data_IF_692584076909
#
_entry.id   IF_692584076909
#
_cell.length_a   1.000
_cell.length_b   1.000
_cell.length_c   1.000
_cell.angle_alpha   90.00
_cell.angle_beta   90.00
_cell.angle_gamma   90.00
#
_symmetry.space_group_name_H-M   'P 1'
#
loop_
_entity.id
_entity.type
_entity.pdbx_description
1 polymer ?
#
# COMPACT_ATOMS: atom_id res chain seq x y z
N UNK A 1 15.24 -54.96 10.72
CA UNK A 1 15.08 -54.13 11.97
C UNK A 1 16.07 -52.83 11.72
N UNK A 2 17.08 -52.16 12.09
CA UNK A 2 17.47 -51.16 11.56
C UNK A 2 17.80 -50.23 10.53
N UNK A 3 17.44 -51.42 9.79
CA UNK A 3 16.89 -50.06 8.31
C UNK A 3 15.56 -49.40 8.35
N UNK A 4 14.38 -49.90 8.76
CA UNK A 4 13.64 -49.07 9.27
C UNK A 4 13.70 -48.29 9.83
N UNK A 5 14.04 -47.94 11.15
CA UNK A 5 14.23 -47.41 12.16
C UNK A 5 15.08 -46.06 11.66
N UNK A 6 15.97 -46.48 10.88
CA UNK A 6 16.57 -45.05 10.09
C UNK A 6 16.02 -44.66 9.47
N UNK A 7 15.15 -45.31 8.31
CA UNK A 7 14.48 -44.56 7.47
C UNK A 7 13.04 -43.68 8.09
N UNK A 8 12.71 -44.38 9.19
CA UNK A 8 11.58 -43.43 10.45
C UNK A 8 12.47 -42.01 10.98
N UNK A 9 13.78 -42.44 11.49
CA UNK A 9 14.54 -41.01 12.00
C UNK A 9 14.76 -39.87 10.58
N UNK A 10 15.30 -40.31 9.28
CA UNK A 10 15.10 -39.78 8.31
C UNK A 10 13.79 -39.42 8.04
N UNK A 11 12.82 -39.98 7.97
CA UNK A 11 11.55 -39.33 7.56
C UNK A 11 11.01 -38.00 8.77
N UNK A 12 11.08 -38.31 9.38
CA UNK A 12 11.01 -37.35 11.13
C UNK A 12 11.89 -36.42 10.69
N UNK A 13 13.04 -36.32 10.27
CA UNK A 13 13.99 -35.14 9.95
C UNK A 13 13.58 -34.18 8.69
N UNK A 14 12.77 -34.95 7.93
CA UNK A 14 12.11 -34.18 6.80
C UNK A 14 11.34 -33.37 7.49
N UNK A 15 9.73 -34.01 8.16
CA UNK A 15 9.08 -33.37 8.38
C UNK A 15 9.60 -32.30 9.68
N UNK A 16 10.19 -31.97 10.02
CA UNK A 16 10.86 -31.09 11.06
C UNK A 16 11.83 -30.25 10.59
N UNK A 17 11.55 -30.11 9.18
CA UNK A 17 12.37 -28.71 8.51
C UNK A 17 11.76 -27.52 8.71
N UNK A 18 11.80 -26.34 9.04
CA UNK A 18 11.04 -25.06 9.21
C UNK A 18 10.17 -25.25 7.83
N UNK A 19 9.19 -26.12 7.53
CA UNK A 19 8.03 -25.47 6.89
C UNK A 19 7.34 -24.46 7.29
N UNK A 20 7.99 -23.09 7.43
CA UNK A 20 7.45 -22.08 7.49
C UNK A 20 6.61 -21.72 6.39
N UNK A 21 5.51 -21.47 7.06
CA UNK A 21 4.55 -20.88 5.91
C UNK A 21 5.01 -19.87 4.75
N UNK A 22 5.37 -20.15 3.41
CA UNK A 22 5.51 -19.45 2.84
C UNK A 22 5.21 -17.59 2.36
N UNK A 23 4.05 -17.53 4.08
CA UNK A 23 4.09 -15.84 3.67
C UNK A 23 4.59 -15.22 4.49
N UNK A 24 4.31 -13.89 3.79
CA UNK A 24 5.25 -12.71 4.45
C UNK A 24 4.52 -11.84 5.37
N UNK A 25 4.89 -12.45 7.01
CA UNK A 25 4.42 -11.25 7.88
C UNK A 25 5.08 -9.90 7.91
N UNK A 26 3.90 -9.39 7.58
CA UNK A 26 4.38 -7.51 7.85
C UNK A 26 4.25 -7.48 9.24
N UNK A 27 5.60 -6.28 9.98
CA UNK A 27 6.00 -6.08 11.33
C UNK A 27 4.87 -5.58 11.73
N UNK A 28 4.94 -5.56 13.16
CA UNK A 28 3.80 -4.64 13.67
C UNK A 28 4.38 -3.01 13.61
N UNK A 29 5.43 -2.79 13.07
CA UNK A 29 6.08 -1.65 12.73
C UNK A 29 5.44 -1.19 11.51
N UNK A 30 5.26 -1.79 10.55
CA UNK A 30 4.99 -1.55 9.39
C UNK A 30 3.24 -1.03 9.28
N UNK A 31 2.54 -1.61 10.53
CA UNK A 31 1.42 -1.02 11.23
C UNK A 31 0.94 0.22 11.37
N UNK A 32 2.44 0.50 12.46
CA UNK A 32 1.84 1.34 13.25
C UNK A 32 2.76 2.75 11.96
N UNK A 33 3.68 2.74 11.51
CA UNK A 33 3.93 3.56 10.32
C UNK A 33 2.69 3.99 9.28
N UNK A 34 2.09 2.90 9.19
CA UNK A 34 0.87 3.36 8.51
C UNK A 34 -0.78 4.21 8.77
N UNK A 35 -0.36 3.56 10.70
CA UNK A 35 -1.23 4.75 11.48
C UNK A 35 -1.21 6.31 11.71
N UNK A 36 0.45 6.07 11.94
CA UNK A 36 0.93 7.17 11.69
C UNK A 36 1.12 8.04 10.13
N UNK A 37 0.84 7.79 8.99
CA UNK A 37 0.73 8.23 7.85
C UNK A 37 -0.79 8.99 7.73
N UNK A 38 -1.78 7.75 8.45
CA UNK A 38 -2.93 8.35 8.14
C UNK A 38 -3.58 9.53 9.40
N UNK A 39 -2.40 9.69 10.19
CA UNK A 39 -3.06 10.96 11.40
C UNK A 39 -2.08 12.22 10.55
N UNK A 40 -0.82 12.24 9.96
CA UNK A 40 -0.32 13.07 9.50
C UNK A 40 -1.10 13.35 8.03
N UNK A 41 -1.91 13.00 7.45
CA UNK A 41 -2.53 13.15 6.30
C UNK A 41 -4.02 13.98 6.57
N UNK A 42 -4.39 13.64 8.01
CA UNK A 42 -5.20 14.58 8.58
C UNK A 42 -4.70 15.55 9.75
N UNK A 43 -3.49 15.65 9.99
CA UNK A 43 -3.21 16.98 10.24
C UNK A 43 -2.40 18.11 9.30
N UNK A 44 -2.13 17.41 8.19
CA UNK A 44 -2.06 18.00 7.01
C UNK A 44 -3.12 19.51 5.95
N UNK A 45 -4.55 18.81 6.87
CA UNK A 45 -5.96 19.75 6.47
C UNK A 45 -5.21 21.31 6.97
N UNK A 46 -5.05 21.61 5.61
CA UNK A 46 -5.43 23.03 5.40
C UNK A 46 -6.74 23.91 5.57
N UNK A 47 -7.76 23.17 4.71
CA UNK A 47 -9.10 24.04 4.98
C UNK A 47 -9.88 22.65 4.60
N UNK A 48 -11.35 23.78 5.36
CA UNK A 48 -12.47 22.85 5.60
C UNK A 48 -12.94 22.22 4.19
N UNK A 49 -13.12 21.25 4.16
CA UNK A 49 -13.87 19.99 3.14
C UNK A 49 -15.49 20.75 2.48
N UNK A 50 -15.75 21.31 3.53
CA UNK A 50 -17.41 22.05 3.43
C UNK A 50 -16.88 23.19 2.40
N UNK A 51 -15.69 23.67 2.14
CA UNK A 51 -15.52 25.28 1.05
C UNK A 51 -15.25 24.67 -0.20
N UNK A 52 -15.10 23.48 -0.23
CA UNK A 52 -14.71 22.85 -1.68
C UNK A 52 -15.49 21.63 -2.64
N UNK A 53 -16.72 22.44 -2.12
CA UNK A 53 -17.86 21.74 -2.68
C UNK A 53 -17.90 21.09 -4.09
N UNK A 54 -17.82 22.33 -4.29
CA UNK A 54 -17.97 22.45 -6.25
C UNK A 54 -16.41 21.82 -7.34
N UNK A 55 -15.37 21.70 -5.85
CA UNK A 55 -14.38 20.47 -6.56
C UNK A 55 -14.53 19.26 -6.54
N UNK A 56 -15.50 18.67 -5.15
CA UNK A 56 -15.75 17.47 -4.97
C UNK A 56 -15.53 16.52 -6.11
N UNK A 57 -15.02 15.93 -6.16
CA UNK A 57 -14.73 14.19 -7.13
C UNK A 57 -14.94 12.76 -6.98
N UNK A 58 -15.76 12.03 -7.07
CA UNK A 58 -15.76 10.84 -7.00
C UNK A 58 -14.62 10.06 -8.26
N UNK A 59 -13.45 9.57 -7.60
CA UNK A 59 -12.57 8.87 -8.13
C UNK A 59 -12.19 7.60 -8.64
N UNK A 60 -13.69 6.84 -7.97
CA UNK A 60 -14.00 5.50 -8.29
C UNK A 60 -12.97 4.45 -7.70
N UNK A 61 -12.60 4.59 -6.41
CA UNK A 61 -10.95 4.03 -6.01
C UNK A 61 -11.69 2.12 -6.33
N UNK A 62 -10.55 1.65 -6.87
CA UNK A 62 -11.25 -0.15 -6.68
C UNK A 62 -11.08 -1.08 -5.93
N UNK A 63 -12.04 -0.40 -4.87
CA UNK A 63 -11.97 -1.16 -3.75
C UNK A 63 -11.68 -2.85 -3.66
N UNK A 64 -12.61 -3.52 -4.95
CA UNK A 64 -12.55 -4.78 -5.20
C UNK A 64 -10.94 -5.44 -5.22
N UNK A 65 -10.00 -4.42 -5.65
CA UNK A 65 -8.49 -4.94 -5.85
C UNK A 65 -7.92 -4.81 -4.20
N UNK A 66 -8.25 -4.48 -3.40
CA UNK A 66 -7.84 -4.23 -2.46
C UNK A 66 -8.48 -5.34 -1.14
N UNK A 67 -9.69 -5.73 -1.30
CA UNK A 67 -10.84 -6.71 -0.72
C UNK A 67 -10.12 -8.31 -1.04
N UNK A 68 -8.96 -8.81 -0.26
CA UNK A 68 -8.53 -9.74 -0.65
C UNK A 68 -9.26 -11.25 -0.15
N UNK A 69 -9.02 -12.45 -0.97
CA UNK A 69 -9.98 -13.70 -0.90
C UNK A 69 -8.49 -14.13 0.20
N UNK A 70 -8.62 -14.83 0.69
CA UNK A 70 -7.38 -15.73 1.26
C UNK A 70 -6.39 -16.51 0.59
N UNK A 71 -6.43 -16.55 -0.40
CA UNK A 71 -5.27 -17.63 -1.29
C UNK A 71 -4.67 -16.42 -2.47
N UNK A 72 -4.62 -14.87 -2.41
CA UNK A 72 -3.90 -13.75 -3.41
C UNK A 72 -3.03 -13.28 -2.02
N UNK A 73 -2.32 -13.28 -1.80
CA UNK A 73 -1.33 -12.47 -0.19
C UNK A 73 -0.55 -11.42 -1.30
N UNK A 74 -0.05 -12.35 -2.58
CA UNK A 74 1.18 -11.56 -2.95
C UNK A 74 0.81 -10.54 -4.01
N UNK A 75 -0.58 -10.96 -4.43
CA UNK A 75 -1.33 -10.09 -4.76
C UNK A 75 -1.75 -8.57 -3.70
N UNK A 76 -2.37 -9.02 -2.48
CA UNK A 76 -2.52 -7.88 -2.12
C UNK A 76 -1.65 -7.03 -1.75
N UNK A 77 -0.25 -7.76 -1.34
CA UNK A 77 0.74 -6.98 -1.18
C UNK A 77 1.69 -6.55 -2.19
N UNK A 78 1.47 -6.60 -3.66
CA UNK A 78 1.34 -5.52 -4.93
C UNK A 78 0.80 -4.40 -5.17
N UNK A 79 -0.74 -4.60 -4.56
CA UNK A 79 -1.25 -3.72 -4.72
C UNK A 79 -1.13 -2.47 -3.86
N UNK A 80 -1.05 -3.02 -2.30
CA UNK A 80 -0.44 -1.59 -1.41
C UNK A 80 0.67 -1.24 -1.70
N UNK A 81 1.67 -2.11 -1.80
CA UNK A 81 2.86 -1.32 -2.83
C UNK A 81 2.69 -0.53 -3.83
N UNK A 82 2.40 -0.96 -4.91
CA UNK A 82 1.35 0.39 -5.45
C UNK A 82 0.60 1.00 -5.50
N UNK A 83 -0.02 1.43 -4.41
CA UNK A 83 -0.63 2.33 -4.00
C UNK A 83 0.25 3.48 -2.95
N UNK A 84 0.91 2.31 -2.29
CA UNK A 84 2.07 3.62 -1.43
C UNK A 84 3.08 3.93 -2.34
N UNK A 85 3.14 3.66 -3.53
CA UNK A 85 4.02 3.98 -4.31
C UNK A 85 3.45 5.34 -5.02
N UNK A 86 2.63 5.26 -5.60
CA UNK A 86 1.51 6.21 -6.39
C UNK A 86 1.55 7.67 -5.67
N UNK A 87 1.39 7.17 -3.66
CA UNK A 87 1.02 8.25 -3.00
C UNK A 87 2.29 9.09 -2.66
N UNK A 88 3.50 8.30 -2.31
CA UNK A 88 4.59 8.89 -2.60
C UNK A 88 5.10 9.67 -3.31
N UNK A 89 4.85 8.75 -4.80
CA UNK A 89 5.03 9.81 -6.19
C UNK A 89 4.02 10.95 -6.04
N UNK A 90 3.04 11.03 -5.64
CA UNK A 90 1.72 12.47 -5.66
C UNK A 90 2.53 13.44 -4.53
N UNK A 91 3.07 12.69 -3.25
CA UNK A 91 2.87 14.00 -2.56
C UNK A 91 4.31 14.44 -2.80
N UNK A 92 5.52 13.46 -3.48
CA UNK A 92 6.99 14.12 -3.09
C UNK A 92 7.36 15.36 -4.34
N UNK A 93 5.92 14.75 -5.22
CA UNK A 93 6.17 16.41 -6.62
C UNK A 93 5.96 17.80 -6.14
N UNK A 94 6.88 18.42 -6.33
CA UNK A 94 7.40 20.01 -6.11
C UNK A 94 5.85 21.06 -6.23
N UNK A 95 4.96 20.77 -6.58
CA UNK A 95 4.00 21.26 -6.74
C UNK A 95 2.77 20.71 -5.50
N UNK A 96 3.39 19.58 -4.79
CA UNK A 96 2.11 19.27 -3.73
C UNK A 96 3.50 20.03 -2.45
N UNK A 97 4.67 20.40 -2.38
CA UNK A 97 5.61 20.92 -1.68
C UNK A 97 5.08 22.60 -1.17
N UNK A 98 4.83 22.85 -2.09
CA UNK A 98 3.97 24.03 -2.27
C UNK A 98 2.69 24.13 -1.29
N UNK A 99 1.74 23.06 -1.44
CA UNK A 99 0.57 22.90 -1.06
C UNK A 99 0.45 22.46 0.74
N UNK A 100 1.48 22.20 1.26
CA UNK A 100 1.47 21.38 2.58
C UNK A 100 2.63 22.21 3.36
N UNK A 101 2.47 21.74 4.91
CA UNK A 101 3.86 22.43 5.67
C UNK A 101 4.48 21.18 5.46
N UNK A 102 5.65 21.75 5.31
CA UNK A 102 6.73 21.36 4.87
C UNK A 102 7.51 19.78 5.55
N UNK A 103 7.55 19.93 7.21
CA UNK A 103 7.61 19.13 8.36
C UNK A 103 6.79 17.98 8.04
N UNK A 104 5.63 18.49 8.36
CA UNK A 104 4.12 17.60 8.16
C UNK A 104 4.58 16.31 7.03
N UNK A 105 4.62 16.91 5.85
CA UNK A 105 5.00 16.40 4.41
C UNK A 105 6.09 15.45 4.25
N UNK A 106 7.58 15.99 5.07
CA UNK A 106 8.78 14.85 5.29
C UNK A 106 8.43 14.07 6.04
N UNK A 107 7.80 13.99 7.03
CA UNK A 107 7.30 13.10 7.77
C UNK A 107 6.34 11.97 6.86
N UNK A 108 5.30 12.29 6.17
CA UNK A 108 4.78 11.29 5.69
C UNK A 108 5.20 11.15 4.15
N UNK A 109 6.58 11.46 3.47
CA UNK A 109 7.21 10.95 2.88
C UNK A 109 8.07 9.75 3.75
N UNK A 110 9.06 10.37 4.72
CA UNK A 110 9.45 8.99 5.19
C UNK A 110 8.62 8.14 5.79
N UNK A 111 7.76 7.78 6.09
CA UNK A 111 6.70 6.93 6.85
C UNK A 111 6.56 6.16 5.68
N UNK A 112 5.83 6.59 4.61
CA UNK A 112 5.42 6.14 2.91
C UNK A 112 6.53 4.91 2.68
N UNK A 113 7.85 5.43 2.88
CA UNK A 113 9.10 4.74 2.21
C UNK A 113 9.58 4.13 3.34
N UNK A 114 9.10 4.09 4.43
CA UNK A 114 9.26 3.24 5.52
C UNK A 114 8.77 1.61 5.42
N UNK A 115 7.41 2.08 4.42
CA UNK A 115 6.19 0.87 4.19
C UNK A 115 6.50 0.16 2.96
N UNK A 116 7.28 1.20 2.19
CA UNK A 116 7.67 0.25 0.63
C UNK A 116 8.83 -0.55 0.99
N UNK A 117 9.97 -0.13 1.67
CA UNK A 117 11.03 -0.99 2.35
C UNK A 117 10.52 -2.02 2.70
N UNK A 118 9.53 -2.17 3.49
CA UNK A 118 9.10 -3.57 4.41
C UNK A 118 8.21 -4.26 3.39
N UNK A 119 7.64 -3.50 2.10
CA UNK A 119 6.58 -4.29 0.96
C UNK A 119 7.90 -4.77 0.24
N UNK A 120 9.00 -4.27 -0.26
CA UNK A 120 9.96 -4.76 -1.16
C UNK A 120 10.92 -5.79 -0.92
N UNK A 121 11.17 -5.86 0.55
CA UNK A 121 11.53 -7.07 0.93
C UNK A 121 10.61 -8.28 1.40
N UNK A 122 9.28 -7.97 1.15
CA UNK A 122 8.15 -9.52 1.20
C UNK A 122 8.37 -9.99 0.05
N UNK A 123 7.86 -8.88 -1.13
CA UNK A 123 8.24 -9.16 -2.52
C UNK A 123 9.11 -9.88 -2.75
N UNK A 124 10.47 -10.02 -2.24
CA UNK A 124 11.92 -10.14 -2.51
C UNK A 124 11.60 -11.97 -2.07
N UNK A 125 10.56 -12.23 -1.15
CA UNK A 125 10.53 -13.24 -0.69
C UNK A 125 9.30 -14.46 -1.08
N UNK A 126 8.32 -13.57 -1.95
CA UNK A 126 7.19 -14.23 -2.57
C UNK A 126 7.67 -14.84 -4.09
N UNK A 127 9.02 -13.85 -4.73
CA UNK A 127 9.68 -14.05 -5.98
C UNK A 127 10.06 -15.03 -6.48
N UNK A 128 10.14 -16.34 -5.66
CA UNK A 128 10.31 -17.44 -5.99
C UNK A 128 9.28 -18.70 -6.90
N UNK A 129 8.25 -17.71 -7.34
CA UNK A 129 7.06 -18.52 -7.85
C UNK A 129 6.70 -17.60 -9.13
N UNK A 130 7.10 -18.21 -10.20
CA UNK A 130 7.62 -17.39 -11.60
C UNK A 130 5.52 -17.32 -12.32
N UNK A 131 4.94 -17.71 -12.01
CA UNK A 131 3.67 -18.47 -12.30
C UNK A 131 3.07 -16.88 -11.69
N UNK A 132 3.42 -16.35 -10.84
CA UNK A 132 2.65 -15.47 -9.99
C UNK A 132 2.42 -13.68 -10.87
N UNK A 133 3.39 -13.45 -11.63
CA UNK A 133 3.65 -12.00 -12.33
C UNK A 133 2.41 -11.81 -13.07
N UNK A 134 1.49 -13.08 -13.90
CA UNK A 134 0.36 -12.66 -14.41
C UNK A 134 -1.10 -12.07 -13.60
N UNK A 135 -1.07 -12.47 -12.39
CA UNK A 135 -2.25 -12.58 -11.91
C UNK A 135 -2.06 -10.85 -10.73
N UNK A 136 -0.59 -10.33 -10.54
CA UNK A 136 -0.28 -9.17 -10.13
C UNK A 136 -0.69 -8.13 -10.75
N UNK A 137 -0.43 -8.27 -12.30
CA UNK A 137 -0.41 -7.00 -13.20
C UNK A 137 -1.30 -6.23 -13.43
N UNK A 138 -2.35 -7.39 -13.59
CA UNK A 138 -3.86 -6.68 -13.59
C UNK A 138 -4.67 -5.72 -12.80
N UNK A 139 -4.14 -5.99 -11.32
CA UNK A 139 -4.79 -4.99 -10.08
C UNK A 139 -3.98 -4.17 -9.59
N UNK A 140 -2.65 -3.96 -9.83
CA UNK A 140 -1.84 -2.96 -10.14
C UNK A 140 -2.01 -2.17 -11.08
N UNK A 141 -2.06 -2.29 -12.33
CA UNK A 141 -2.55 -1.39 -12.96
C UNK A 141 -3.80 -0.80 -13.05
N UNK A 142 -4.77 -1.50 -12.17
CA UNK A 142 -5.95 -0.93 -11.91
C UNK A 142 -5.84 0.40 -10.76
N UNK A 143 -4.71 -0.33 -9.74
CA UNK A 143 -4.18 1.14 -9.15
C UNK A 143 -3.58 2.11 -10.02
N UNK A 144 -2.89 1.96 -10.89
CA UNK A 144 -2.20 3.15 -11.40
C UNK A 144 -2.99 3.94 -12.19
N UNK A 145 -4.17 3.29 -13.01
CA UNK A 145 -5.44 3.81 -13.79
C UNK A 145 -6.26 4.76 -12.25
N UNK A 146 -6.25 4.82 -11.34
CA UNK A 146 -7.11 5.63 -10.42
C UNK A 146 -6.25 6.64 -9.99
N UNK A 147 -4.74 6.18 -9.99
CA UNK A 147 -3.96 7.60 -9.47
C UNK A 147 -3.82 8.56 -10.74
N UNK A 148 -3.69 8.08 -12.38
CA UNK A 148 -3.49 8.54 -13.31
C UNK A 148 -4.88 9.89 -12.98
N UNK A 149 -6.17 9.30 -12.62
CA UNK A 149 -7.75 9.96 -12.57
C UNK A 149 -7.22 11.32 -11.85
N UNK A 150 -6.76 10.64 -10.67
CA UNK A 150 -6.12 12.15 -9.48
C UNK A 150 -5.03 12.91 -9.98
N UNK A 151 -3.90 12.68 -10.58
CA UNK A 151 -2.63 13.34 -11.38
C UNK A 151 -4.33 14.59 -12.32
N UNK A 152 -4.83 14.03 -12.98
CA UNK A 152 -5.56 14.50 -14.65
C UNK A 152 -6.54 15.63 -13.34
N UNK A 153 -7.11 15.34 -12.98
CA UNK A 153 -7.85 16.04 -11.72
C UNK A 153 -7.71 17.04 -11.05
N UNK A 154 -6.34 16.85 -10.93
CA UNK A 154 -5.02 18.37 -10.10
C UNK A 154 -4.89 18.97 -10.86
N UNK A 155 -4.46 18.36 -12.38
CA UNK A 155 -4.39 19.53 -13.34
C UNK A 155 -5.51 20.46 -13.40
N UNK A 156 -6.55 19.87 -14.27
CA UNK A 156 -7.45 20.23 -14.66
C UNK A 156 -8.49 21.40 -13.49
N UNK A 157 -8.06 20.99 -11.88
CA UNK A 157 -8.00 22.26 -11.36
C UNK A 157 -6.84 22.87 -11.30
N UNK A 158 -6.19 23.02 -11.82
CA UNK A 158 -4.71 24.07 -12.15
C UNK A 158 -4.15 23.87 -9.98
N UNK A 159 -4.07 22.97 -9.68
CA UNK A 159 -3.52 22.49 -8.39
C UNK A 159 -4.15 23.80 -7.74
N UNK A 160 -5.08 23.99 -7.33
CA UNK A 160 -6.12 24.85 -6.80
C UNK A 160 -5.94 24.39 -4.82
N UNK A 161 -5.88 25.07 -4.06
CA UNK A 161 -5.56 24.40 -2.51
C UNK A 161 -6.73 23.60 -2.45
N UNK A 162 -8.41 23.70 -2.73
CA UNK A 162 -9.47 22.67 -3.16
C UNK A 162 -9.34 21.68 -3.55
N UNK A 163 -8.37 21.54 -4.48
CA UNK A 163 -8.47 20.33 -5.03
C UNK A 163 -6.89 19.47 -4.12
N UNK A 164 -5.78 20.26 -3.84
CA UNK A 164 -5.23 19.48 -2.94
C UNK A 164 -5.95 19.06 -1.73
N UNK A 165 -6.97 19.47 -0.62
CA UNK A 165 -7.69 19.38 0.03
C UNK A 165 -8.55 18.19 -0.30
N UNK A 166 -9.26 18.10 -1.87
CA UNK A 166 -10.31 16.67 -2.18
C UNK A 166 -9.41 15.63 -2.07
N UNK A 167 -8.12 15.90 -3.05
CA UNK A 167 -6.94 14.40 -3.41
C UNK A 167 -6.58 14.14 -1.50
N UNK A 168 -6.00 14.79 -0.62
CA UNK A 168 -5.95 14.47 0.33
C UNK A 168 -6.79 13.64 1.48
N UNK A 169 -8.08 14.03 0.97
CA UNK A 169 -9.06 13.46 1.62
C UNK A 169 -9.60 11.80 1.09
N UNK A 170 -9.15 12.12 -0.32
CA UNK A 170 -9.10 10.72 -1.14
C UNK A 170 -8.30 9.67 -0.74
N UNK A 171 -6.65 10.20 -0.73
CA UNK A 171 -5.55 9.34 -0.55
C UNK A 171 -6.19 8.66 1.46
N UNK A 172 -6.65 9.56 2.01
CA UNK A 172 -6.65 9.19 3.46
C UNK A 172 -7.95 7.92 3.42
N UNK A 173 -9.14 8.53 2.66
CA UNK A 173 -9.92 7.40 2.26
C UNK A 173 -9.52 6.11 1.92
N UNK A 174 -8.74 6.09 0.80
CA UNK A 174 -8.23 4.96 0.11
C UNK A 174 -7.13 4.00 1.19
N UNK A 175 -6.07 4.77 1.60
CA UNK A 175 -5.18 3.89 2.53
C UNK A 175 -5.83 3.35 3.72
N UNK A 176 -7.00 3.97 4.06
CA UNK A 176 -7.76 3.64 5.25
C UNK A 176 -8.52 2.56 4.69
N UNK A 177 -8.93 1.95 3.61
CA UNK A 177 -9.24 1.04 3.16
C UNK A 177 -8.98 -0.36 3.01
N UNK A 178 -7.37 0.11 2.59
CA UNK A 178 -6.22 -0.74 2.62
C UNK A 178 -5.84 -1.35 4.27
N UNK A 179 -6.19 -0.71 5.35
CA UNK A 179 -5.88 -1.62 6.59
C UNK A 179 -6.08 -3.14 7.00
N UNK A 180 -7.05 -3.61 5.97
CA UNK A 180 -7.41 -4.88 6.27
C UNK A 180 -6.36 -5.46 5.28
N UNK A 181 -4.88 -5.06 4.75
CA UNK A 181 -4.38 -5.57 3.82
C UNK A 181 -2.38 -5.59 5.03
N UNK A 182 -3.25 -4.89 6.22
CA UNK A 182 -2.01 -4.31 7.09
C UNK A 182 -2.20 -4.67 8.30
N UNK A 183 -3.32 -6.16 8.12
CA UNK A 183 -3.31 -7.01 9.66
C UNK A 183 -2.45 -8.55 9.23
N UNK A 184 -1.74 -8.86 10.60
CA UNK A 184 -1.50 -10.15 10.36
C UNK A 184 -2.33 -11.32 10.05
#
# INVERSE_FOLDING_TARGET
MAFVLSLLMALVLVSYGPGGSLGCDLSPNHVLVGRQNLRLLGQMRRLSPRFCLQDRKDFAFPQEMVEVSQFQEAQAISVLHEMLQQSFNLFHKERSSAAWDTTLLEQLLTGLHQQLDDLDACLGLLTGEEDSALGRTGPTLAMKRYFQGIHVYLQEKGYSDCAWEIVRLEIMRSLSSSTNLNSP
#
